data_IF_293411868648
#
_entry.id   IF_293411868648
#
_cell.length_a   1.000
_cell.length_b   1.000
_cell.length_c   1.000
_cell.angle_alpha   90.00
_cell.angle_beta   90.00
_cell.angle_gamma   90.00
#
_symmetry.space_group_name_H-M   'P 1'
#
loop_
_entity.id
_entity.type
_entity.pdbx_description
1 polymer ?
#
# COMPACT_ATOMS: atom_id res chain seq x y z
N UNK A 1 -19.85 23.56 -1.27
CA UNK A 1 -18.15 23.25 -2.26
C UNK A 1 -18.87 23.46 -3.71
N UNK A 2 -18.43 23.34 -4.60
CA UNK A 2 -18.77 23.17 -6.25
C UNK A 2 -18.48 22.00 -6.49
N UNK A 3 -19.56 21.14 -7.12
CA UNK A 3 -18.91 20.00 -7.08
C UNK A 3 -17.48 19.45 -8.12
N UNK A 4 -16.83 20.64 -8.87
CA UNK A 4 -15.36 20.76 -9.65
C UNK A 4 -14.53 20.61 -8.34
N UNK A 5 -14.97 21.68 -7.28
CA UNK A 5 -13.98 21.92 -6.25
C UNK A 5 -14.13 20.82 -5.30
N UNK A 6 -14.47 19.96 -5.04
CA UNK A 6 -14.72 18.59 -4.31
C UNK A 6 -13.81 17.99 -5.32
N UNK A 7 -13.44 17.51 -6.21
CA UNK A 7 -13.28 16.61 -7.61
C UNK A 7 -11.49 16.97 -7.29
N UNK A 8 -11.33 18.24 -7.80
CA UNK A 8 -9.76 18.84 -7.64
C UNK A 8 -9.42 18.76 -5.99
N UNK A 9 -9.71 19.02 -5.15
CA UNK A 9 -8.98 18.53 -4.08
C UNK A 9 -8.83 16.96 -3.56
N UNK A 10 -10.01 16.10 -4.10
CA UNK A 10 -10.01 14.59 -3.71
C UNK A 10 -8.57 14.44 -4.86
N UNK A 11 -8.05 14.84 -6.20
CA UNK A 11 -7.06 14.56 -6.84
C UNK A 11 -5.86 15.22 -5.98
N UNK A 12 -5.81 16.00 -5.85
CA UNK A 12 -4.39 16.90 -5.23
C UNK A 12 -4.39 16.11 -3.81
N UNK A 13 -5.60 15.11 -3.06
CA UNK A 13 -5.29 14.49 -1.86
C UNK A 13 -4.54 13.08 -2.50
N UNK A 14 -5.10 12.93 -3.88
CA UNK A 14 -4.90 10.86 -3.81
C UNK A 14 -3.23 11.07 -4.95
N UNK A 15 -2.73 12.70 -5.40
CA UNK A 15 -1.73 12.88 -5.57
C UNK A 15 -0.19 12.75 -4.53
N UNK A 16 -1.14 13.93 -3.64
CA UNK A 16 -0.49 13.41 -2.37
C UNK A 16 -0.22 12.58 -1.60
N UNK A 17 -1.15 11.86 -1.41
CA UNK A 17 -0.97 9.92 -1.42
C UNK A 17 0.02 9.54 -2.60
N UNK A 18 0.24 9.40 -3.45
CA UNK A 18 1.08 8.81 -4.27
C UNK A 18 2.50 9.32 -4.13
N UNK A 19 2.38 10.29 -3.95
CA UNK A 19 4.01 10.77 -3.81
C UNK A 19 4.94 10.58 -2.58
N UNK A 20 3.55 10.57 -1.05
CA UNK A 20 4.28 10.22 0.01
C UNK A 20 4.53 8.80 -0.20
N UNK A 21 4.02 8.00 -0.64
CA UNK A 21 4.09 6.33 -0.46
C UNK A 21 5.15 6.37 -1.59
N UNK A 22 5.00 6.75 -2.36
CA UNK A 22 6.58 6.84 -3.98
C UNK A 22 7.89 7.47 -2.89
N UNK A 23 8.18 8.14 -1.98
CA UNK A 23 8.84 8.63 -1.31
C UNK A 23 9.74 7.63 -0.29
N UNK A 24 8.74 6.99 0.35
CA UNK A 24 8.48 6.23 1.55
C UNK A 24 9.45 5.16 1.39
N UNK A 25 9.77 4.38 0.51
CA UNK A 25 10.87 3.18 0.64
C UNK A 25 12.74 3.84 0.66
N UNK A 26 12.17 4.93 -0.44
CA UNK A 26 13.60 5.58 -0.66
C UNK A 26 14.38 5.66 0.95
N UNK A 27 13.22 6.86 1.53
CA UNK A 27 13.86 7.59 2.68
C UNK A 27 13.78 6.04 3.68
N UNK A 28 13.03 5.00 3.69
CA UNK A 28 13.10 3.75 4.86
C UNK A 28 14.06 3.00 4.40
N UNK A 29 15.05 3.14 3.00
CA UNK A 29 16.22 2.45 3.08
C UNK A 29 17.29 3.03 3.42
N UNK A 30 17.13 4.00 3.88
CA UNK A 30 18.48 4.99 4.13
C UNK A 30 18.26 4.29 6.05
N UNK A 31 17.56 4.54 6.84
CA UNK A 31 17.10 3.81 7.85
C UNK A 31 17.49 2.35 7.90
N UNK A 32 17.07 2.03 7.24
CA UNK A 32 17.52 0.32 6.93
C UNK A 32 19.12 -0.35 7.18
N UNK A 33 19.61 0.49 7.09
CA UNK A 33 21.06 0.80 7.10
C UNK A 33 21.83 0.27 8.77
N UNK A 34 20.77 0.72 9.98
CA UNK A 34 21.60 0.70 11.20
C UNK A 34 20.05 0.31 12.17
N UNK A 35 18.53 0.12 11.47
CA UNK A 35 18.10 0.42 12.15
C UNK A 35 16.86 -1.39 11.41
N UNK A 36 16.67 -2.41 12.49
CA UNK A 36 15.94 -3.19 11.54
C UNK A 36 14.47 -3.04 11.12
N UNK A 37 14.00 -4.05 10.49
CA UNK A 37 12.77 -3.15 9.99
C UNK A 37 11.47 -3.74 10.96
N UNK A 38 11.10 -4.26 12.17
CA UNK A 38 10.54 -4.48 13.11
C UNK A 38 10.94 -3.03 13.87
N UNK A 39 11.72 -2.87 14.20
CA UNK A 39 11.71 -1.53 15.04
C UNK A 39 11.06 0.16 14.41
N UNK A 40 11.75 -0.34 12.78
CA UNK A 40 11.54 0.80 11.89
C UNK A 40 9.61 1.04 12.26
N UNK A 41 8.93 -0.31 11.89
CA UNK A 41 7.49 -0.33 11.80
C UNK A 41 7.15 -0.13 13.47
N UNK A 42 7.52 -0.39 14.13
CA UNK A 42 7.24 -0.02 15.70
C UNK A 42 7.16 1.52 15.76
N UNK A 43 8.37 2.26 15.31
CA UNK A 43 8.07 3.97 15.62
C UNK A 43 7.32 4.52 14.47
N UNK A 44 6.91 4.02 13.17
CA UNK A 44 5.81 4.52 12.21
C UNK A 44 4.92 4.54 12.63
N UNK A 45 4.37 3.46 13.50
CA UNK A 45 3.05 3.28 13.96
C UNK A 45 2.86 4.26 15.61
N UNK A 46 3.93 3.74 16.34
CA UNK A 46 3.99 4.73 17.33
C UNK A 46 3.63 5.92 17.00
N UNK A 47 4.26 6.80 15.96
CA UNK A 47 4.11 8.56 15.57
C UNK A 47 2.89 8.28 15.22
N UNK A 48 2.01 7.26 14.23
CA UNK A 48 0.68 7.51 13.63
C UNK A 48 -0.37 6.98 14.56
N UNK A 49 -0.22 6.64 15.77
CA UNK A 49 -1.12 6.40 16.39
C UNK A 49 -1.09 7.70 17.55
N UNK A 50 -0.07 8.15 17.97
CA UNK A 50 0.07 9.38 18.39
C UNK A 50 -0.49 10.50 18.03
N UNK A 51 -0.42 10.90 16.55
CA UNK A 51 -0.77 11.62 15.16
C UNK A 51 -2.48 11.63 15.77
N UNK A 52 -2.81 10.65 14.70
CA UNK A 52 -4.25 10.54 15.05
C UNK A 52 -4.95 10.45 15.73
N UNK A 53 -4.55 9.98 17.25
CA UNK A 53 -5.09 9.43 18.91
C UNK A 53 -5.39 11.31 19.24
N UNK A 54 -4.59 12.15 18.74
CA UNK A 54 -4.88 13.75 19.48
C UNK A 54 -5.77 13.84 17.41
N UNK A 55 -5.74 13.58 16.74
CA UNK A 55 -6.64 14.07 15.85
C UNK A 55 -8.16 13.81 16.39
N UNK A 56 -8.50 12.70 16.78
CA UNK A 56 -9.79 11.95 17.14
C UNK A 56 -10.09 12.44 18.46
N UNK A 57 -9.03 12.50 19.28
CA UNK A 57 -9.13 13.30 20.56
C UNK A 57 -9.83 14.74 20.27
N UNK A 58 -8.92 15.75 20.23
CA UNK A 58 -9.70 16.84 19.61
C UNK A 58 -10.87 16.94 18.95
N UNK A 59 -11.23 15.97 17.83
CA UNK A 59 -12.86 15.85 17.51
C UNK A 59 -13.70 15.27 17.96
N UNK A 60 -13.56 14.62 19.06
CA UNK A 60 -14.39 13.74 19.94
C UNK A 60 -15.16 12.49 18.72
N UNK A 61 -14.21 11.87 18.28
CA UNK A 61 -14.42 10.78 17.16
C UNK A 61 -13.62 9.67 18.10
N UNK A 62 -12.90 9.19 18.91
CA UNK A 62 -12.27 8.43 19.60
C UNK A 62 -13.16 6.72 18.99
N UNK A 63 -13.11 5.74 18.58
CA UNK A 63 -13.69 4.33 18.72
C UNK A 63 -14.24 4.42 20.03
N UNK A 64 -15.64 3.64 19.43
CA UNK A 64 -16.64 2.99 20.55
C UNK A 64 -16.14 1.91 21.09
N UNK A 65 -15.71 1.47 22.49
CA UNK A 65 -15.19 0.38 23.26
C UNK A 65 -16.33 -1.04 22.92
N UNK A 66 -17.21 -0.51 22.63
CA UNK A 66 -18.38 -1.99 22.16
C UNK A 66 -17.50 -2.79 21.06
N UNK A 67 -16.86 -2.08 20.18
CA UNK A 67 -16.50 -3.01 19.22
C UNK A 67 -15.63 -4.43 19.95
N UNK A 68 -14.92 -4.03 21.02
CA UNK A 68 -14.18 -5.02 21.85
C UNK A 68 -15.07 -5.89 22.54
N UNK A 69 -16.49 -5.26 22.84
CA UNK A 69 -17.73 -6.35 23.91
C UNK A 69 -17.72 -7.85 22.63
N UNK A 70 -17.88 -7.59 21.26
CA UNK A 70 -18.48 -8.70 20.62
C UNK A 70 -16.92 -9.38 20.05
N UNK A 71 -16.97 -10.41 20.15
CA UNK A 71 -15.88 -11.82 20.05
C UNK A 71 -15.72 -11.63 17.93
N UNK A 72 -16.92 -11.61 17.77
CA UNK A 72 -16.29 -11.22 16.16
C UNK A 72 -15.68 -10.39 15.83
N UNK A 73 -16.29 -9.32 15.98
CA UNK A 73 -15.19 -7.69 15.92
C UNK A 73 -13.81 -7.56 16.35
N UNK A 74 -13.92 -8.33 17.37
CA UNK A 74 -12.28 -8.51 18.06
C UNK A 74 -11.94 -9.37 17.15
N UNK A 75 -12.06 -10.42 16.68
CA UNK A 75 -11.65 -11.52 15.70
C UNK A 75 -11.22 -10.52 14.71
N UNK A 76 -12.26 -9.98 13.60
CA UNK A 76 -11.71 -9.31 12.67
C UNK A 76 -10.53 -8.27 12.56
N UNK A 77 -11.12 -7.50 13.93
CA UNK A 77 -9.25 -6.33 14.48
C UNK A 77 -7.70 -7.22 14.41
N UNK A 78 -8.39 -8.48 15.20
CA UNK A 78 -6.86 -9.28 14.86
C UNK A 78 -6.71 -9.65 13.84
N UNK A 79 -7.25 -9.60 12.64
CA UNK A 79 -7.12 -10.47 11.62
C UNK A 79 -6.47 -9.07 10.87
N UNK A 80 -7.36 -7.98 10.57
CA UNK A 80 -7.24 -6.73 10.35
C UNK A 80 -5.48 -6.00 10.85
N UNK A 81 -5.08 -6.29 12.00
CA UNK A 81 -4.19 -6.18 12.78
C UNK A 81 -2.42 -7.26 12.28
N UNK A 82 -2.71 -7.64 12.02
CA UNK A 82 -1.97 -9.29 11.69
C UNK A 82 -1.62 -9.11 9.84
N UNK A 83 -2.90 -8.60 9.46
CA UNK A 83 -2.81 -8.12 7.79
C UNK A 83 -2.03 -6.64 7.56
N UNK A 84 -2.19 -5.85 8.30
CA UNK A 84 -1.40 -4.67 8.55
C UNK A 84 0.07 -4.61 9.13
N UNK A 85 0.32 -5.37 9.87
CA UNK A 85 1.80 -5.38 11.07
C UNK A 85 2.03 -6.17 9.78
N UNK A 86 1.52 -7.35 9.17
CA UNK A 86 2.60 -8.70 8.61
C UNK A 86 3.25 -7.64 7.09
N UNK A 87 1.90 -6.90 6.24
CA UNK A 87 2.47 -6.10 5.34
C UNK A 87 3.52 -5.27 5.33
N UNK A 88 3.17 -4.74 6.64
CA UNK A 88 4.54 -3.35 6.98
C UNK A 88 6.05 -4.03 7.04
N UNK A 89 5.70 -4.80 8.16
CA UNK A 89 6.84 -5.95 8.03
C UNK A 89 7.36 -6.39 6.89
N UNK A 90 6.66 -7.38 6.06
CA UNK A 90 7.24 -7.81 4.98
C UNK A 90 8.11 -7.00 3.97
N UNK A 91 7.24 -6.09 3.79
CA UNK A 91 7.70 -4.73 2.77
C UNK A 91 8.76 -4.11 3.17
N UNK A 92 8.71 -4.15 4.87
CA UNK A 92 9.98 -3.61 5.10
C UNK A 92 11.79 -4.69 5.38
N UNK A 93 11.35 -5.53 5.62
CA UNK A 93 12.58 -6.82 5.40
C UNK A 93 12.30 -7.12 3.60
N UNK A 94 11.79 -6.84 2.68
CA UNK A 94 11.77 -7.06 1.36
C UNK A 94 13.06 -6.17 0.36
N UNK A 95 12.80 -4.97 1.57
CA UNK A 95 13.52 -3.39 1.27
C UNK A 95 14.80 -3.51 2.07
N UNK A 96 14.84 -4.29 2.31
CA UNK A 96 17.13 -4.51 2.74
C UNK A 96 17.50 -5.13 1.14
N UNK A 97 16.74 -6.45 0.41
CA UNK A 97 17.31 -6.97 -0.37
C UNK A 97 17.16 -6.78 -1.33
N UNK A 98 15.72 -5.69 -1.62
CA UNK A 98 15.39 -5.41 -3.02
C UNK A 98 15.39 -3.56 -3.11
N UNK A 99 15.66 -3.35 -4.44
CA UNK A 99 15.85 -1.82 -4.87
C UNK A 99 14.29 -1.03 -4.24
N UNK A 100 14.15 -0.07 -3.59
CA UNK A 100 12.88 0.88 -3.81
C UNK A 100 12.14 0.51 -4.98
N UNK A 101 12.33 0.90 -6.13
CA UNK A 101 11.42 0.61 -7.04
C UNK A 101 10.72 -0.53 -7.29
N UNK A 102 11.81 -2.17 -7.38
CA UNK A 102 11.45 -3.49 -7.15
C UNK A 102 10.05 -3.86 -6.12
N UNK A 103 10.38 -3.21 -5.05
CA UNK A 103 9.64 -3.27 -3.81
C UNK A 103 8.07 -2.90 -4.27
N UNK A 104 7.77 -1.52 -4.74
CA UNK A 104 7.15 -0.95 -5.10
C UNK A 104 6.02 -1.85 -6.19
N UNK A 105 6.96 -2.25 -7.36
CA UNK A 105 6.45 -2.93 -8.09
C UNK A 105 6.04 -4.09 -7.63
N UNK A 106 6.15 -5.21 -7.07
CA UNK A 106 5.86 -6.04 -6.39
C UNK A 106 4.60 -5.89 -5.74
N UNK A 107 4.38 -4.38 -4.73
CA UNK A 107 3.37 -4.37 -4.35
C UNK A 107 2.44 -4.12 -5.25
N UNK A 108 2.46 -3.92 -6.35
CA UNK A 108 1.19 -3.98 -7.48
C UNK A 108 0.13 -4.89 -7.90
N UNK A 109 0.88 -5.94 -7.24
CA UNK A 109 0.16 -7.64 -7.08
C UNK A 109 -1.18 -7.77 -5.96
N UNK A 110 -0.36 -6.60 -5.12
CA UNK A 110 -1.75 -6.35 -4.07
C UNK A 110 -3.68 -5.83 -4.70
N UNK A 111 -3.43 -4.76 -5.77
CA UNK A 111 -4.47 -5.25 -6.16
C UNK A 111 -5.29 -6.33 -6.88
N UNK A 112 -4.40 -6.90 -7.97
CA UNK A 112 -4.91 -8.71 -8.21
C UNK A 112 -5.24 -9.45 -7.22
N UNK A 113 -4.83 -9.24 -6.02
CA UNK A 113 -5.08 -10.41 -5.00
C UNK A 113 -6.04 -9.58 -4.25
N UNK A 114 -6.41 -8.43 -4.83
CA UNK A 114 -7.95 -8.05 -3.80
C UNK A 114 -9.06 -7.97 -4.85
N UNK A 115 -8.42 -8.49 -6.02
CA UNK A 115 -9.80 -8.63 -7.16
C UNK A 115 -10.55 -10.00 -7.12
N UNK A 116 -9.23 -10.98 -6.65
CA UNK A 116 -9.71 -12.17 -6.42
C UNK A 116 -10.19 -12.86 -5.53
N UNK A 117 -9.48 -11.90 -4.09
CA UNK A 117 -10.21 -12.12 -3.20
C UNK A 117 -11.91 -11.62 -2.75
N UNK A 118 -11.80 -10.97 -3.74
CA UNK A 118 -13.42 -10.13 -3.52
C UNK A 118 -14.35 -11.33 -4.60
N UNK A 119 -14.09 -11.66 -6.08
CA UNK A 119 -14.74 -12.98 -6.31
C UNK A 119 -14.88 -13.93 -5.40
N UNK A 120 -13.95 -14.33 -4.26
CA UNK A 120 -14.12 -15.70 -3.80
C UNK A 120 -15.06 -15.60 -2.53
N UNK A 121 -14.58 -14.32 -2.15
CA UNK A 121 -15.37 -14.07 -0.44
C UNK A 121 -16.84 -13.04 -0.89
N UNK A 122 -16.81 -12.15 -1.85
CA UNK A 122 -17.72 -11.58 -2.33
C UNK A 122 -18.55 -11.74 -3.37
N UNK A 123 -18.43 -12.91 -3.97
CA UNK A 123 -18.99 -13.68 -5.15
C UNK A 123 -19.16 -12.40 -5.63
N UNK A 124 -18.64 -11.44 -5.98
CA UNK A 124 -18.70 -10.44 -7.20
C UNK A 124 -18.20 -11.03 -8.54
N UNK A 125 -18.94 -10.69 -9.86
CA UNK A 125 -18.67 -10.86 -10.75
C UNK A 125 -17.15 -10.08 -11.66
N UNK A 126 -15.72 -10.69 -12.13
CA UNK A 126 -15.23 -10.12 -12.45
C UNK A 126 -15.35 -9.22 -13.86
N UNK A 127 -15.29 -7.49 -14.34
CA UNK A 127 -15.12 -6.79 -15.48
C UNK A 127 -14.08 -7.34 -16.15
N UNK A 128 -14.17 -7.72 -17.25
CA UNK A 128 -13.18 -7.87 -18.54
C UNK A 128 -12.13 -6.57 -18.14
N UNK A 129 -12.44 -5.75 -18.11
CA UNK A 129 -11.88 -4.35 -17.80
C UNK A 129 -10.19 -5.32 -16.96
N UNK A 130 -10.99 -5.48 -15.82
CA UNK A 130 -9.85 -6.23 -14.42
C UNK A 130 -9.00 -7.34 -15.17
N UNK A 131 -9.66 -8.21 -15.80
CA UNK A 131 -8.93 -9.00 -16.04
C UNK A 131 -8.10 -9.04 -17.22
N UNK A 132 -8.02 -7.76 -18.15
CA UNK A 132 -6.88 -7.12 -19.36
C UNK A 132 -6.22 -6.64 -18.17
N UNK A 133 -6.31 -5.69 -17.36
CA UNK A 133 -5.34 -5.17 -16.52
C UNK A 133 -4.72 -5.67 -15.77
N UNK A 134 -4.77 -7.29 -15.07
CA UNK A 134 -4.24 -8.34 -14.74
C UNK A 134 -3.48 -8.60 -15.47
N UNK A 135 -3.84 -9.21 -16.24
CA UNK A 135 -3.11 -9.40 -17.50
C UNK A 135 -1.68 -8.75 -17.79
N UNK A 136 -1.97 -7.74 -18.47
CA UNK A 136 -0.84 -6.22 -18.34
C UNK A 136 0.51 -6.41 -17.00
N UNK A 137 -0.48 -6.66 -15.99
CA UNK A 137 0.23 -6.23 -14.91
C UNK A 137 1.01 -7.50 -14.50
N UNK A 138 1.03 -8.54 -14.78
CA UNK A 138 1.39 -10.10 -14.91
C UNK A 138 2.93 -9.66 -15.56
N UNK A 139 2.22 -9.27 -17.09
CA UNK A 139 3.19 -9.15 -18.27
C UNK A 139 3.98 -8.05 -18.24
N UNK A 140 3.73 -6.88 -17.47
CA UNK A 140 4.27 -5.87 -16.70
C UNK A 140 5.48 -5.99 -15.90
N UNK A 141 5.40 -7.05 -14.75
CA UNK A 141 6.26 -7.18 -14.29
C UNK A 141 7.29 -8.66 -14.43
N UNK A 142 7.01 -9.44 -15.46
CA UNK A 142 7.92 -10.45 -16.20
C UNK A 142 8.99 -9.31 -17.07
N UNK A 143 8.41 -8.58 -18.14
CA UNK A 143 9.41 -7.34 -18.27
C UNK A 143 10.16 -6.68 -17.17
N UNK A 144 9.85 -5.96 -16.30
CA UNK A 144 10.34 -5.54 -15.15
C UNK A 144 11.61 -6.15 -14.51
N UNK A 145 11.25 -7.49 -14.41
CA UNK A 145 12.09 -8.64 -13.76
C UNK A 145 13.17 -8.98 -14.88
N UNK A 146 13.07 -8.86 -16.32
CA UNK A 146 13.53 -9.49 -16.94
C UNK A 146 15.25 -9.98 -16.74
N UNK A 147 16.25 -9.35 -16.03
CA UNK A 147 17.47 -9.21 -16.06
C UNK A 147 17.60 -10.41 -14.33
N UNK A 148 16.57 -10.36 -13.87
CA UNK A 148 16.56 -10.91 -12.37
C UNK A 148 15.92 -12.16 -12.43
N UNK A 149 15.06 -12.85 -13.39
CA UNK A 149 14.21 -13.55 -13.35
C UNK A 149 14.88 -14.87 -13.29
N UNK A 150 16.14 -15.06 -13.79
CA UNK A 150 17.25 -16.34 -14.22
C UNK A 150 17.90 -16.48 -12.40
N UNK A 151 18.00 -15.26 -12.16
CA UNK A 151 18.69 -15.03 -10.43
C UNK A 151 16.99 -15.58 -9.58
N UNK A 152 15.91 -14.80 -9.82
CA UNK A 152 14.81 -16.07 -8.87
C UNK A 152 14.47 -16.81 -9.29
N UNK A 153 14.46 -17.41 -10.29
CA UNK A 153 13.72 -19.06 -10.19
C UNK A 153 15.29 -19.99 -10.03
N UNK A 154 16.44 -19.86 -10.52
CA UNK A 154 17.47 -20.95 -10.37
C UNK A 154 18.30 -20.78 -9.22
N UNK A 155 17.91 -19.43 -8.27
CA UNK A 155 19.25 -19.11 -7.30
C UNK A 155 18.59 -18.57 -6.34
N UNK A 156 17.94 -19.70 -5.07
CA UNK A 156 17.47 -18.82 -3.76
C UNK A 156 18.61 -17.69 -3.05
N UNK A 157 19.37 -17.20 -3.55
CA UNK A 157 19.86 -16.08 -3.40
C UNK A 157 18.97 -15.13 -2.42
N UNK A 158 19.46 -14.06 -1.38
CA UNK A 158 19.24 -12.96 -1.36
C UNK A 158 18.17 -11.65 -1.62
N UNK A 159 18.10 -12.22 -3.11
CA UNK A 159 17.20 -11.20 -3.89
C UNK A 159 16.37 -12.12 -4.05
N UNK A 160 15.92 -13.50 -4.42
CA UNK A 160 14.81 -14.38 -4.08
C UNK A 160 14.08 -14.26 -3.13
N UNK A 161 15.16 -14.24 -2.24
CA UNK A 161 14.48 -14.46 -0.42
C UNK A 161 13.46 -12.52 -0.37
N UNK A 162 13.87 -11.20 -1.03
CA UNK A 162 13.37 -10.02 -1.21
C UNK A 162 11.66 -10.42 -2.11
N UNK A 163 11.93 -11.12 -3.04
CA UNK A 163 10.70 -10.43 -3.80
C UNK A 163 9.67 -11.58 -3.03
N UNK A 164 10.40 -12.89 -2.68
CA UNK A 164 9.14 -13.55 -1.71
C UNK A 164 8.70 -13.44 -0.71
N UNK A 165 9.06 -12.23 0.33
CA UNK A 165 8.84 -11.57 1.37
C UNK A 165 7.92 -10.63 0.75
N UNK A 166 8.30 -9.54 -0.45
CA UNK A 166 7.71 -8.75 -0.98
C UNK A 166 6.09 -9.24 -1.59
N UNK A 167 6.22 -10.83 -2.12
CA UNK A 167 5.15 -11.03 -2.44
C UNK A 167 3.98 -11.57 -1.03
N UNK A 168 4.73 -11.69 -0.31
CA UNK A 168 3.99 -12.23 1.30
C UNK A 168 3.59 -11.00 1.52
N UNK A 169 4.12 -9.99 1.74
CA UNK A 169 3.54 -8.92 1.59
C UNK A 169 2.46 -8.25 1.17
N UNK A 170 2.32 -8.31 -0.33
CA UNK A 170 0.93 -8.01 -1.17
C UNK A 170 -0.04 -9.23 -1.05
N UNK A 171 0.27 -10.39 -0.56
CA UNK A 171 -0.77 -11.30 -0.46
C UNK A 171 -1.44 -11.18 1.31
N UNK A 172 -0.93 -10.93 1.96
CA UNK A 172 -0.86 -10.53 3.58
C UNK A 172 -2.21 -9.16 3.95
N UNK A 173 -1.59 -8.18 2.94
CA UNK A 173 -2.55 -7.11 2.55
C UNK A 173 -3.51 -6.94 1.77
N UNK A 174 -3.98 -8.21 1.30
CA UNK A 174 -5.46 -8.37 0.74
C UNK A 174 -6.22 -9.41 1.89
N UNK A 175 -5.75 -10.03 2.74
CA UNK A 175 -6.05 -10.39 3.98
C UNK A 175 -6.92 -9.29 4.86
N UNK A 176 -5.98 -8.09 4.82
CA UNK A 176 -6.11 -6.64 5.88
C UNK A 176 -7.32 -5.86 5.08
N UNK A 177 -7.36 -5.20 3.82
CA UNK A 177 -8.07 -4.65 2.84
C UNK A 177 -9.39 -5.63 3.17
N UNK A 178 -9.59 -7.07 3.10
CA UNK A 178 -10.98 -7.73 3.13
C UNK A 178 -11.42 -6.95 4.62
N UNK A 179 -10.54 -7.43 5.52
CA UNK A 179 -10.90 -7.58 6.87
C UNK A 179 -11.65 -5.71 7.45
N UNK A 180 -10.70 -5.03 6.93
CA UNK A 180 -11.17 -3.45 6.59
C UNK A 180 -12.41 -3.24 5.95
N UNK A 181 -12.66 -3.70 4.69
CA UNK A 181 -14.03 -3.58 4.27
C UNK A 181 -15.08 -3.84 5.55
N UNK A 182 -14.74 -4.79 6.07
CA UNK A 182 -15.82 -5.37 6.68
C UNK A 182 -16.02 -4.81 8.19
N UNK A 183 -14.99 -4.01 8.61
CA UNK A 183 -14.98 -2.99 9.52
C UNK A 183 -15.37 -1.93 9.12
N UNK A 184 -15.66 -1.39 7.99
CA UNK A 184 -15.98 0.01 7.68
C UNK A 184 -17.33 0.58 7.42
N UNK A 185 -18.12 -1.08 7.75
CA UNK A 185 -19.74 -0.97 8.05
C UNK A 185 -19.92 -0.75 9.61
N UNK A 186 -18.38 -0.29 10.59
CA UNK A 186 -19.57 -0.13 11.93
C UNK A 186 -18.25 1.49 12.30
N UNK A 187 -17.35 1.34 11.52
CA UNK A 187 -16.13 2.33 12.75
C UNK A 187 -15.84 3.25 11.05
N UNK A 188 -15.12 4.41 11.44
CA UNK A 188 -14.79 5.28 10.57
C UNK A 188 -13.31 4.55 10.02
N UNK A 189 -13.45 5.25 8.61
CA UNK A 189 -11.56 4.85 8.08
C UNK A 189 -9.95 5.31 9.44
N UNK A 190 -10.70 6.29 9.86
CA UNK A 190 -9.84 6.90 11.00
C UNK A 190 -9.80 6.06 12.26
N UNK A 191 -11.32 5.61 12.90
CA UNK A 191 -11.01 4.63 14.30
C UNK A 191 -10.69 3.54 13.56
N UNK A 192 -10.90 2.81 12.38
CA UNK A 192 -10.19 1.88 11.90
C UNK A 192 -8.69 1.76 12.34
N UNK A 193 -8.27 2.90 11.80
CA UNK A 193 -6.74 2.19 11.28
C UNK A 193 -5.94 3.31 12.85
N UNK A 194 -6.56 3.37 13.36
CA UNK A 194 -6.32 4.31 14.97
C UNK A 194 -6.40 3.12 15.90
N UNK A 195 -7.08 2.04 15.89
CA UNK A 195 -7.14 0.88 16.52
C UNK A 195 -5.69 -0.34 15.95
N UNK A 196 -5.96 -0.25 14.64
CA UNK A 196 -4.90 -1.15 13.99
C UNK A 196 -3.51 -0.48 14.24
N UNK A 197 -3.41 0.72 14.29
CA UNK A 197 -1.94 1.39 15.46
C UNK A 197 -1.44 1.04 16.35
N UNK A 198 -2.25 1.37 17.12
CA UNK A 198 -2.25 0.70 18.12
C UNK A 198 -2.33 -0.35 18.89
N UNK A 199 -2.66 -1.19 18.17
CA UNK A 199 -2.52 -3.10 18.28
C UNK A 199 -1.49 -3.37 17.82
N UNK A 200 -0.82 -2.68 16.48
CA UNK A 200 0.49 -3.12 15.62
C UNK A 200 1.34 -2.66 16.80
N UNK A 201 1.61 -1.54 17.60
CA UNK A 201 2.38 -0.98 18.61
C UNK A 201 2.69 -2.03 19.30
N UNK A 202 1.18 -2.53 20.57
CA UNK A 202 1.50 -3.29 21.38
C UNK A 202 1.73 -4.76 20.91
N UNK A 203 2.05 -5.17 19.58
CA UNK A 203 2.03 -6.68 19.23
C UNK A 203 3.82 -6.80 18.87
N UNK A 204 4.16 -5.98 18.46
CA UNK A 204 5.55 -5.59 17.61
C UNK A 204 6.95 -4.83 18.76
N UNK A 205 6.28 -4.50 19.96
CA UNK A 205 6.76 -4.05 21.30
C UNK A 205 7.72 -5.12 21.97
N UNK A 206 7.76 -6.45 21.68
CA UNK A 206 8.72 -7.29 22.44
C UNK A 206 9.44 -7.66 20.98
N UNK A 207 9.36 -7.28 20.19
CA UNK A 207 10.37 -7.75 18.70
C UNK A 207 10.95 -6.32 18.47
N UNK A 208 10.69 -4.90 18.87
CA UNK A 208 11.55 -3.44 18.76
C UNK A 208 12.55 -3.32 19.92
N UNK A 209 14.14 -2.82 19.36
CA UNK A 209 15.33 -2.75 20.03
C UNK A 209 15.15 -1.42 19.65
N UNK A 210 14.43 -0.50 20.87
CA UNK A 210 14.21 1.17 20.89
C UNK A 210 14.86 1.92 20.95
N UNK A 211 16.61 1.49 21.83
CA UNK A 211 17.50 1.70 21.85
C UNK A 211 18.90 2.41 20.45
N UNK A 212 18.37 1.45 19.80
CA UNK A 212 19.00 1.60 17.97
C UNK A 212 18.71 3.01 17.47
N UNK A 213 17.70 4.46 17.89
CA UNK A 213 17.51 5.81 17.75
C UNK A 213 18.30 6.47 17.89
N UNK A 214 18.95 5.63 18.75
CA UNK A 214 20.50 6.81 19.74
C UNK A 214 21.49 6.18 18.51
N UNK A 215 21.83 5.59 17.71
CA UNK A 215 22.82 5.28 17.15
C UNK A 215 22.55 6.13 15.09
N UNK A 216 20.85 6.45 15.30
CA UNK A 216 21.32 6.84 13.95
C UNK A 216 21.62 8.24 13.70
N UNK A 217 22.57 8.77 12.50
CA UNK A 217 22.46 9.88 12.14
C UNK A 217 21.47 10.93 12.04
N UNK A 218 21.86 12.33 12.07
CA UNK A 218 21.01 13.53 12.20
C UNK A 218 19.97 13.19 10.65
N UNK A 219 20.57 12.93 9.48
CA UNK A 219 19.87 12.62 8.29
C UNK A 219 18.69 11.18 8.59
N UNK A 220 19.21 9.91 9.32
CA UNK A 220 18.41 8.83 9.24
C UNK A 220 17.41 8.98 10.17
N UNK A 221 17.27 9.91 11.29
CA UNK A 221 16.84 10.15 12.03
C UNK A 221 15.37 10.98 11.21
N UNK A 222 15.61 11.72 10.64
CA UNK A 222 14.86 13.25 9.67
C UNK A 222 14.29 11.77 8.99
N UNK A 223 14.76 10.92 8.45
CA UNK A 223 14.18 9.83 7.41
C UNK A 223 13.11 9.06 8.21
N UNK A 224 13.22 8.68 9.46
CA UNK A 224 12.68 7.94 10.02
C UNK A 224 11.36 8.36 10.37
N UNK A 225 11.50 9.79 11.25
CA UNK A 225 10.39 11.05 11.27
C UNK A 225 9.08 11.18 10.33
N UNK A 226 10.17 11.22 9.00
CA UNK A 226 9.11 10.97 7.85
C UNK A 226 8.50 10.02 7.30
N UNK A 227 8.74 8.87 7.77
CA UNK A 227 8.62 7.53 7.38
C UNK A 227 7.44 7.27 8.53
N UNK A 228 7.71 8.15 9.71
CA UNK A 228 6.39 7.71 10.47
C UNK A 228 5.15 9.28 9.94
N UNK A 229 5.75 10.16 9.94
CA UNK A 229 4.86 11.34 9.58
C UNK A 229 3.70 10.65 8.05
N UNK A 230 4.71 10.31 7.38
CA UNK A 230 4.07 9.76 5.61
C UNK A 230 2.91 8.50 6.03
N UNK A 231 3.11 8.24 7.25
CA UNK A 231 2.08 6.92 7.27
C UNK A 231 0.93 7.44 8.62
N UNK A 232 0.47 8.71 8.45
CA UNK A 232 -0.58 9.36 9.39
C UNK A 232 -0.54 10.17 8.06
N UNK A 233 -0.17 11.33 7.15
CA UNK A 233 -0.22 12.26 5.98
C UNK A 233 -1.09 11.45 4.81
N UNK A 234 -0.42 10.13 4.33
CA UNK A 234 -0.31 9.48 3.72
C UNK A 234 -1.89 8.67 3.80
N UNK A 235 -2.36 7.99 4.49
CA UNK A 235 -3.43 7.47 5.15
C UNK A 235 -4.55 8.67 5.17
N UNK A 236 -4.21 9.41 6.17
CA UNK A 236 -5.35 10.49 6.02
C UNK A 236 -5.86 11.48 4.86
N UNK A 237 -4.62 11.28 4.00
CA UNK A 237 -4.85 12.28 2.28
C UNK A 237 -5.93 11.45 1.73
N UNK A 238 -5.34 10.15 1.81
CA UNK A 238 -6.35 8.93 1.20
C UNK A 238 -7.62 8.39 1.43
N UNK A 239 -7.73 8.41 2.70
CA UNK A 239 -9.51 8.76 3.69
C UNK A 239 -10.39 9.69 3.20
N UNK A 240 -9.64 10.78 2.97
CA UNK A 240 -9.86 12.56 2.71
C UNK A 240 -10.73 12.62 0.93
N UNK A 241 -9.54 11.56 -0.01
CA UNK A 241 -9.51 11.78 -1.12
C UNK A 241 -10.41 10.58 -1.95
N UNK A 242 -11.01 9.72 -0.85
CA UNK A 242 -12.12 9.16 -1.26
C UNK A 242 -13.26 9.47 -0.74
N UNK A 243 -13.17 10.57 0.19
CA UNK A 243 -14.76 10.79 0.70
C UNK A 243 -14.94 12.43 -0.26
N UNK A 244 -14.13 12.58 -1.02
CA UNK A 244 -14.10 13.84 -2.08
C UNK A 244 -14.42 13.17 -3.59
N UNK A 245 -13.72 12.41 -3.70
CA UNK A 245 -13.69 11.60 -5.27
C UNK A 245 -13.64 10.38 -5.13
N UNK A 246 -14.07 9.76 -6.45
CA UNK A 246 -14.72 8.70 -6.63
C UNK A 246 -13.64 7.55 -6.11
N UNK A 247 -14.11 6.38 -5.96
CA UNK A 247 -12.45 5.61 -4.95
C UNK A 247 -11.82 4.74 -6.57
N UNK A 248 -12.76 4.66 -7.74
CA UNK A 248 -11.84 4.14 -8.70
C UNK A 248 -10.60 4.77 -9.28
N UNK A 249 -11.43 6.18 -9.23
CA UNK A 249 -10.42 7.42 -9.58
C UNK A 249 -9.30 8.03 -8.83
N UNK A 250 -9.66 7.98 -7.40
CA UNK A 250 -8.45 7.66 -6.50
C UNK A 250 -7.71 6.68 -6.30
N UNK A 251 -8.01 5.03 -6.55
CA UNK A 251 -7.69 4.24 -6.98
C UNK A 251 -6.23 4.07 -7.97
N UNK A 252 -6.88 4.82 -9.07
CA UNK A 252 -6.13 5.05 -10.22
C UNK A 252 -4.77 5.62 -10.44
N UNK A 253 -4.91 6.83 -9.44
CA UNK A 253 -3.66 7.64 -9.03
C UNK A 253 -2.93 7.23 -8.20
N UNK A 254 -3.28 6.80 -7.22
CA UNK A 254 -2.42 5.44 -6.11
C UNK A 254 -1.98 4.79 -6.92
N UNK A 255 -1.91 3.94 -7.92
CA UNK A 255 -1.22 2.89 -8.78
C UNK A 255 0.30 3.86 -9.31
N UNK A 256 0.01 5.03 -9.74
CA UNK A 256 1.24 5.35 -9.98
C UNK A 256 2.46 5.88 -8.77
N UNK A 257 2.33 5.02 -7.79
CA UNK A 257 3.47 5.15 -6.49
C UNK A 257 4.62 4.31 -7.09
N UNK A 258 4.80 3.07 -8.07
CA UNK A 258 5.98 2.64 -8.25
C UNK A 258 6.61 3.59 -9.25
N UNK A 259 6.10 4.52 -10.13
CA UNK A 259 6.80 5.08 -11.24
C UNK A 259 7.04 6.44 -10.43
N UNK A 260 6.45 7.16 -9.27
CA UNK A 260 7.12 8.12 -8.69
C UNK A 260 8.48 7.81 -7.58
N UNK A 261 8.26 6.41 -7.18
CA UNK A 261 9.15 5.83 -6.59
C UNK A 261 10.33 5.88 -8.05
N UNK A 262 10.13 5.66 -8.81
CA UNK A 262 11.77 5.32 -9.76
C UNK A 262 12.01 6.58 -9.83
N UNK A 263 10.73 7.69 -10.73
CA UNK A 263 11.65 9.14 -10.86
C UNK A 263 12.87 9.60 -9.68
N UNK A 264 11.58 9.47 -8.23
CA UNK A 264 12.57 10.29 -6.86
C UNK A 264 13.88 9.62 -6.84
N UNK A 265 13.72 8.23 -7.38
CA UNK A 265 15.09 7.74 -7.04
C UNK A 265 16.50 7.71 -8.40
N UNK A 266 15.94 7.85 -9.19
CA UNK A 266 16.56 8.66 -10.61
C UNK A 266 16.68 10.20 -9.93
N UNK A 267 16.47 10.84 -9.83
CA UNK A 267 16.67 11.89 -9.43
C UNK A 267 17.56 12.24 -8.47
N UNK A 268 17.21 11.54 -7.33
CA UNK A 268 17.95 11.85 -5.91
C UNK A 268 19.40 10.90 -6.03
N UNK A 269 19.52 10.21 -7.14
CA UNK A 269 20.82 9.84 -7.62
C UNK A 269 21.33 10.62 -8.36
N UNK A 270 21.33 11.40 -8.79
CA UNK A 270 21.57 12.12 -10.03
C UNK A 270 21.83 13.56 -9.10
N UNK A 271 21.11 13.49 -8.14
CA UNK A 271 21.69 15.10 -7.23
C UNK A 271 22.48 14.60 -6.19
N UNK A 272 22.28 13.32 -5.72
CA UNK A 272 23.37 13.03 -4.31
C UNK A 272 23.52 11.51 -4.09
N UNK A 273 24.32 11.30 -5.51
CA UNK A 273 24.96 9.63 -5.82
C UNK A 273 25.54 9.35 -4.74
N UNK A 274 26.49 10.27 -3.59
CA UNK A 274 26.98 9.29 -2.55
C UNK A 274 26.06 9.11 -1.35
N UNK A 275 24.54 9.42 -1.98
CA UNK A 275 23.33 8.91 -0.55
C UNK A 275 22.57 7.90 -1.22
N UNK A 276 22.35 7.53 -2.56
CA UNK A 276 21.73 7.55 -3.67
C UNK A 276 22.43 6.64 -4.64
N UNK A 277 21.87 5.03 -4.68
CA UNK A 277 22.54 3.95 -5.83
C UNK A 277 21.29 4.19 -7.14
N UNK A 278 21.62 4.73 -8.20
CA UNK A 278 20.81 4.28 -9.30
C UNK A 278 20.56 3.08 -9.53
N UNK A 279 18.81 2.86 -9.67
CA UNK A 279 18.44 2.13 -9.94
C UNK A 279 19.20 1.34 -11.08
N UNK A 280 19.53 0.27 -10.84
CA UNK A 280 20.11 -0.96 -11.87
C UNK A 280 18.93 -1.83 -12.60
N UNK A 281 18.21 -0.77 -13.47
CA UNK A 281 17.10 -1.08 -14.47
C UNK A 281 17.78 -0.70 -16.15
N UNK A 282 17.62 -1.82 -17.13
CA UNK A 282 17.53 -1.62 -18.40
C UNK A 282 16.37 -0.95 -18.81
N UNK A 283 16.35 -0.72 -20.28
CA UNK A 283 14.73 0.32 -20.94
C UNK A 283 13.68 -1.11 -20.83
N UNK A 284 14.13 -1.99 -21.01
CA UNK A 284 13.18 -3.10 -21.25
C UNK A 284 12.40 -2.96 -20.01
N UNK A 285 13.22 -2.89 -18.17
CA UNK A 285 12.65 -2.99 -16.57
C UNK A 285 11.61 -1.46 -16.61
N UNK A 286 11.70 -0.34 -17.87
CA UNK A 286 11.47 1.17 -17.36
C UNK A 286 10.00 0.50 -18.46
N UNK A 287 10.22 0.03 -19.37
CA UNK A 287 8.69 -0.07 -20.07
C UNK A 287 8.07 -0.96 -18.86
N UNK A 288 8.38 -2.32 -18.55
CA UNK A 288 7.62 -2.59 -17.78
C UNK A 288 7.47 -2.40 -16.62
N UNK A 289 7.98 -1.20 -15.76
CA UNK A 289 7.27 -0.38 -14.78
C UNK A 289 6.26 0.26 -15.63
N UNK A 290 6.43 0.69 -16.41
CA UNK A 290 5.58 1.59 -16.86
C UNK A 290 4.04 0.55 -17.40
N UNK A 291 4.17 -0.51 -17.91
CA UNK A 291 3.26 -1.42 -18.06
C UNK A 291 2.14 -1.81 -16.97
N UNK A 292 3.08 -2.50 -15.80
CA UNK A 292 2.71 -2.81 -14.49
C UNK A 292 1.74 -1.73 -13.72
N UNK A 293 2.00 -0.27 -14.18
CA UNK A 293 1.32 1.04 -13.73
C UNK A 293 0.01 0.98 -14.62
N UNK A 294 0.34 0.62 -15.56
CA UNK A 294 -0.95 1.09 -17.01
C UNK A 294 -1.43 -0.34 -16.99
N UNK A 295 -1.55 -1.33 -16.35
CA UNK A 295 -2.25 -2.42 -16.25
C UNK A 295 -3.10 -2.28 -15.37
N UNK A 296 -2.83 -1.85 -13.94
CA UNK A 296 -3.28 -1.48 -12.50
C UNK A 296 -4.08 -0.47 -12.88
N UNK A 297 -3.91 0.66 -13.40
CA UNK A 297 -4.72 1.87 -13.65
C UNK A 297 -5.83 0.87 -14.91
N UNK A 298 -5.59 0.49 -15.82
CA UNK A 298 -7.24 0.10 -16.78
C UNK A 298 -7.86 -0.99 -15.60
N UNK A 299 -6.99 -1.61 -14.50
CA UNK A 299 -8.24 -2.57 -14.00
C UNK A 299 -9.08 -1.37 -12.80
N UNK A 300 -8.62 -0.50 -12.42
CA UNK A 300 -9.05 0.27 -11.43
C UNK A 300 -9.87 1.33 -12.53
N UNK A 301 -10.21 1.71 -13.38
CA UNK A 301 -11.08 2.75 -14.45
C UNK A 301 -11.10 2.21 -15.94
N UNK A 302 -11.01 0.94 -16.15
CA UNK A 302 -10.71 1.00 -17.63
C UNK A 302 -12.44 0.29 -18.40
N UNK A 303 -13.03 0.49 -17.25
CA UNK A 303 -14.82 0.60 -17.67
C UNK A 303 -15.49 1.59 -17.96
N UNK A 304 -14.87 2.61 -17.56
CA UNK A 304 -15.55 3.89 -18.17
C UNK A 304 -14.66 4.45 -19.20
N UNK A 305 -13.44 3.07 -20.05
CA UNK A 305 -12.94 4.17 -21.57
C UNK A 305 -13.87 2.73 -22.13
N UNK A 306 -13.83 1.41 -22.06
CA UNK A 306 -14.75 0.48 -22.63
C UNK A 306 -16.04 0.27 -21.57
N UNK A 307 -17.24 1.05 -21.68
CA UNK A 307 -18.55 0.71 -20.91
C UNK A 307 -19.21 -0.87 -21.53
N UNK A 308 -18.79 -1.36 -21.27
CA UNK A 308 -19.80 -3.04 -21.65
C UNK A 308 -21.31 -3.18 -22.38
N UNK A 309 -21.25 -3.78 -23.18
CA UNK A 309 -22.98 -3.71 -23.46
C UNK A 309 -23.53 -3.85 -22.14
N UNK A 310 -24.90 -3.07 -21.62
CA UNK A 310 -25.90 -3.20 -20.51
C UNK A 310 -26.45 -4.91 -20.69
N UNK A 311 -26.18 -6.07 -20.13
CA UNK A 311 -26.67 -7.30 -20.58
C UNK A 311 -28.49 -6.75 -20.21
N UNK A 312 -29.33 -7.41 -20.69
CA UNK A 312 -30.29 -6.65 -20.91
C UNK A 312 -30.87 -7.49 -19.26
N UNK A 313 -31.50 -7.17 -18.44
CA UNK A 313 -32.83 -7.99 -17.48
C UNK A 313 -33.16 -8.28 -17.95
N UNK A 314 -33.01 -10.07 -17.92
CA UNK A 314 -34.24 -10.67 -17.82
C UNK A 314 -35.12 -10.72 -16.72
N UNK A 315 -36.58 -10.30 -17.32
CA UNK A 315 -37.57 -10.44 -16.50
C UNK A 315 -37.24 -11.98 -15.27
N UNK A 316 -37.08 -11.41 -13.95
CA UNK A 316 -37.93 -12.82 -13.08
C UNK A 316 -38.95 -13.08 -13.42
N UNK A 317 -38.59 -14.44 -14.43
CA UNK A 317 -39.85 -16.00 -14.11
C UNK A 317 -40.57 -15.90 -13.08
N UNK A 318 -41.17 -15.07 -12.77
CA UNK A 318 -42.52 -15.88 -11.76
C UNK A 318 -42.91 -17.34 -11.38
N UNK A 319 -41.94 -18.43 -10.81
CA UNK A 319 -42.71 -19.51 -10.35
C UNK A 319 -43.63 -19.71 -9.82
N UNK A 320 -44.85 -20.14 -10.29
CA UNK A 320 -46.06 -20.09 -9.82
C UNK A 320 -45.70 -21.69 -8.66
#
# INVERSE_FOLDING_TARGET
MNTKQQTGIGLCLALTTAVCWGALPIAMKQVLVVMEPYTIVWYRFFIASIGLGIILSSRKKLPPMRVFRHRRWWVLLLIATAGLLGNFVFFSSSLQYLSPTASQVIGQLSPVGMMFASVLILKEKMRGTQIIGAIMLICGLLLFFNTSLIEIFTRLTDYTLGVLLGVCASAVWVSYGVAQKVLLRRLTSQQILFLLYVLCVVFITPFAKLEVIFQLSNWQLICLLFCGANTLIGYGALAEAMARWQASQVSAVITLTPLFTLLFSDLLALGWPTFFAAPVLNWIGYVGAFVVVAGAMFSAIGHRFLPGKKEPVLPLVAKK
#
